data_IF_351029740851
#
_entry.id   IF_351029740851
#
_cell.length_a   1.000
_cell.length_b   1.000
_cell.length_c   1.000
_cell.angle_alpha   90.00
_cell.angle_beta   90.00
_cell.angle_gamma   90.00
#
_symmetry.space_group_name_H-M   'P 1'
#
loop_
_entity.id
_entity.type
_entity.pdbx_description
1 polymer ?
#
# COMPACT_ATOMS: atom_id res chain seq x y z
N UNK A 1 -9.82 25.50 2.33
CA UNK A 1 -10.41 24.18 2.72
C UNK A 1 -11.49 24.01 1.82
N UNK A 2 -11.57 22.51 0.80
CA UNK A 2 -12.34 21.68 0.97
C UNK A 2 -13.26 21.38 2.04
N UNK A 3 -14.55 21.30 1.97
CA UNK A 3 -15.45 20.67 2.17
C UNK A 3 -15.97 19.52 1.70
N UNK A 4 -15.82 18.21 2.24
CA UNK A 4 -16.07 17.04 2.10
C UNK A 4 -17.05 16.33 2.91
N UNK A 5 -18.27 15.59 2.50
CA UNK A 5 -19.59 15.20 3.12
C UNK A 5 -19.22 13.82 3.20
N UNK A 6 -19.09 12.98 5.18
CA UNK A 6 -18.82 11.93 5.26
C UNK A 6 -20.15 11.70 6.23
N UNK A 7 -20.73 10.73 6.17
CA UNK A 7 -21.25 10.04 7.35
C UNK A 7 -20.32 9.53 8.37
N UNK A 8 -20.37 10.56 9.01
CA UNK A 8 -19.85 9.62 10.36
C UNK A 8 -20.75 9.38 11.58
N UNK A 9 -20.60 7.89 11.93
CA UNK A 9 -21.49 7.54 13.14
C UNK A 9 -21.24 8.72 14.90
N UNK A 10 -22.85 9.15 14.95
CA UNK A 10 -22.70 9.87 16.04
C UNK A 10 -20.89 9.11 17.97
N UNK A 11 -21.41 8.38 17.80
CA UNK A 11 -20.62 7.77 18.80
C UNK A 11 -19.27 8.03 17.97
N UNK A 12 -18.66 7.81 17.05
CA UNK A 12 -17.28 7.54 16.86
C UNK A 12 -17.10 9.25 16.82
N UNK A 13 -18.32 10.45 16.33
CA UNK A 13 -17.62 11.50 16.36
C UNK A 13 -17.36 12.10 17.72
N UNK A 14 -18.24 11.87 18.56
CA UNK A 14 -17.92 11.89 20.13
C UNK A 14 -16.53 11.65 20.83
N UNK A 15 -16.09 10.51 20.52
CA UNK A 15 -15.06 9.93 20.63
C UNK A 15 -13.87 10.43 19.89
N UNK A 16 -13.84 10.73 19.40
CA UNK A 16 -13.07 12.02 18.35
C UNK A 16 -12.75 12.94 18.88
N UNK A 17 -13.88 14.26 19.20
CA UNK A 17 -14.09 15.28 19.52
C UNK A 17 -13.63 15.18 21.21
N UNK A 18 -13.25 14.39 22.05
CA UNK A 18 -12.70 14.02 23.49
C UNK A 18 -11.78 13.47 23.31
N UNK A 19 -11.08 12.75 22.13
CA UNK A 19 -9.61 12.11 22.27
C UNK A 19 -8.76 13.39 21.60
N UNK A 20 -8.90 14.49 20.84
CA UNK A 20 -8.45 15.53 20.86
C UNK A 20 -9.24 17.04 20.69
N UNK A 21 -9.42 17.03 21.87
CA UNK A 21 -10.03 18.20 22.46
C UNK A 21 -8.90 19.35 22.88
N UNK A 22 -8.69 20.54 22.18
CA UNK A 22 -8.28 21.50 22.24
C UNK A 22 -7.09 21.33 20.93
N UNK A 23 -7.34 20.80 19.85
CA UNK A 23 -6.49 20.25 18.69
C UNK A 23 -7.71 20.80 18.10
N UNK A 24 -6.61 20.85 16.63
CA UNK A 24 -7.19 21.29 15.05
C UNK A 24 -7.69 20.13 14.39
N UNK A 25 -8.89 19.53 15.05
CA UNK A 25 -9.70 18.65 14.40
C UNK A 25 -9.23 18.31 12.93
N UNK A 26 -9.47 19.12 12.42
CA UNK A 26 -9.61 19.25 10.48
C UNK A 26 -8.28 19.19 10.15
N UNK A 27 -7.33 19.37 11.06
CA UNK A 27 -5.75 18.66 10.52
C UNK A 27 -5.70 17.12 10.87
N UNK A 28 -6.14 16.85 12.14
CA UNK A 28 -6.08 15.10 12.47
C UNK A 28 -6.11 14.78 11.76
N UNK A 29 -7.93 14.85 10.64
CA UNK A 29 -8.45 14.48 10.06
C UNK A 29 -7.54 14.09 8.40
N UNK A 30 -6.96 15.54 8.04
CA UNK A 30 -6.94 15.47 7.06
C UNK A 30 -5.29 14.83 7.02
N UNK A 31 -4.45 14.53 7.68
CA UNK A 31 -3.58 13.74 8.09
C UNK A 31 -4.08 12.23 8.37
N UNK A 32 -4.88 12.01 8.69
CA UNK A 32 -5.20 10.55 8.99
C UNK A 32 -5.77 9.91 7.71
N UNK A 33 -6.29 10.72 6.65
CA UNK A 33 -6.91 10.95 5.51
C UNK A 33 -5.73 10.19 4.46
N UNK A 34 -4.49 11.33 4.85
CA UNK A 34 -3.46 11.21 4.02
C UNK A 34 -2.78 9.61 4.10
N UNK A 35 -2.60 9.48 5.51
CA UNK A 35 -2.00 8.29 5.61
C UNK A 35 -2.80 6.77 5.32
N UNK A 36 -3.90 6.73 5.26
CA UNK A 36 -4.89 5.92 4.76
C UNK A 36 -4.57 5.85 3.03
N UNK A 37 -4.82 6.91 2.67
CA UNK A 37 -4.87 7.18 0.94
C UNK A 37 -3.29 6.62 0.70
N UNK A 38 -2.51 7.04 1.57
CA UNK A 38 -1.16 6.53 0.30
C UNK A 38 -0.93 4.48 1.29
N UNK A 39 -1.20 4.58 2.41
CA UNK A 39 -1.33 3.12 2.72
C UNK A 39 -2.03 1.99 1.20
N UNK A 40 -3.41 2.63 0.88
CA UNK A 40 -4.21 1.77 -0.13
C UNK A 40 -3.42 2.13 -1.47
N UNK A 41 -2.67 3.11 -1.94
CA UNK A 41 -2.14 3.31 -2.85
C UNK A 41 -0.48 2.47 -2.93
N UNK A 42 0.30 1.98 -1.74
CA UNK A 42 1.31 1.32 -1.95
C UNK A 42 0.64 -0.11 -2.12
N UNK A 43 -0.66 -0.40 -1.35
CA UNK A 43 -0.86 -1.84 -1.78
C UNK A 43 -1.72 -2.23 -3.30
N UNK A 44 -1.94 -1.29 -3.49
CA UNK A 44 -2.69 -1.17 -5.17
C UNK A 44 -0.75 -1.66 -6.21
N UNK A 45 -0.40 -0.26 -5.94
CA UNK A 45 1.17 -0.46 -6.75
C UNK A 45 1.72 -2.01 -6.54
N UNK A 46 1.82 -2.67 -5.04
CA UNK A 46 2.50 -3.76 -4.73
C UNK A 46 1.28 -4.83 -5.63
N UNK A 47 -0.10 -4.93 -5.14
CA UNK A 47 -0.19 -5.71 -6.37
C UNK A 47 -0.76 -5.85 -7.89
N UNK A 48 -0.20 -4.51 -8.17
CA UNK A 48 0.20 -4.86 -9.98
C UNK A 48 1.41 -5.10 -9.79
N UNK A 49 2.34 -4.75 -9.55
CA UNK A 49 3.77 -5.53 -9.50
C UNK A 49 3.81 -6.91 -9.20
N UNK A 50 3.18 -7.99 -8.83
CA UNK A 50 3.23 -8.75 -8.43
C UNK A 50 2.12 -9.87 -9.57
N UNK A 51 1.38 -8.87 -9.85
CA UNK A 51 0.43 -9.61 -11.41
C UNK A 51 1.43 -9.26 -12.40
N UNK A 52 2.27 -8.21 -12.56
CA UNK A 52 3.13 -8.09 -13.38
C UNK A 52 4.27 -9.46 -13.79
N UNK A 53 4.51 -9.58 -12.35
CA UNK A 53 5.47 -10.59 -12.56
C UNK A 53 5.28 -12.03 -12.36
N UNK A 54 3.93 -12.42 -12.34
CA UNK A 54 3.36 -13.71 -12.17
C UNK A 54 2.90 -13.52 -13.81
N UNK A 55 2.63 -12.49 -14.40
CA UNK A 55 1.96 -12.67 -16.04
C UNK A 55 3.67 -13.03 -16.89
N UNK A 56 4.18 -12.02 -16.40
CA UNK A 56 6.03 -12.39 -17.33
C UNK A 56 5.92 -13.64 -16.87
N UNK A 57 6.22 -14.35 -15.80
CA UNK A 57 6.65 -15.36 -15.69
C UNK A 57 5.60 -16.90 -16.49
N UNK A 58 4.43 -16.62 -16.62
CA UNK A 58 3.31 -17.62 -17.54
C UNK A 58 3.53 -17.56 -18.54
N UNK A 59 4.31 -16.31 -19.20
CA UNK A 59 4.58 -16.15 -20.64
C UNK A 59 6.14 -17.15 -21.14
N UNK A 60 7.03 -16.71 -19.67
CA UNK A 60 8.43 -17.61 -20.05
C UNK A 60 8.48 -18.78 -20.12
N UNK A 61 9.49 -19.60 -21.00
CA UNK A 61 9.91 -20.29 -20.81
C UNK A 61 10.45 -20.99 -19.58
N UNK A 62 9.98 -22.23 -19.01
CA UNK A 62 10.66 -22.44 -17.97
C UNK A 62 12.23 -22.93 -17.89
N UNK A 63 12.79 -22.30 -17.25
CA UNK A 63 14.26 -22.72 -17.50
C UNK A 63 14.85 -24.15 -16.69
N UNK A 64 15.61 -24.38 -16.46
CA UNK A 64 16.14 -25.22 -15.61
C UNK A 64 16.98 -25.04 -14.49
N UNK A 65 16.27 -25.16 -13.52
CA UNK A 65 17.13 -24.53 -12.44
C UNK A 65 18.87 -25.45 -12.20
N UNK A 66 19.16 -26.80 -12.63
CA UNK A 66 20.14 -26.90 -13.16
C UNK A 66 21.12 -25.94 -13.23
N UNK A 67 20.97 -25.57 -14.70
CA UNK A 67 21.90 -25.05 -15.73
C UNK A 67 22.08 -23.20 -15.19
N UNK A 68 21.10 -22.81 -14.39
CA UNK A 68 20.92 -21.60 -13.55
C UNK A 68 22.01 -21.63 -12.45
N UNK A 69 22.05 -22.90 -12.10
CA UNK A 69 23.32 -23.00 -10.73
C UNK A 69 24.69 -23.16 -11.19
N UNK A 70 24.70 -23.64 -12.47
CA UNK A 70 26.22 -24.13 -13.08
C UNK A 70 26.31 -22.58 -13.81
N UNK A 71 25.82 -21.81 -14.39
CA UNK A 71 26.36 -20.72 -14.79
C UNK A 71 26.75 -19.69 -13.81
N UNK A 72 25.91 -19.89 -12.36
CA UNK A 72 25.92 -18.94 -11.24
C UNK A 72 27.32 -19.25 -10.76
N UNK A 73 28.04 -20.36 -10.93
CA UNK A 73 29.02 -20.75 -10.16
C UNK A 73 30.29 -20.52 -11.25
N UNK A 74 29.85 -20.65 -12.01
CA UNK A 74 30.86 -20.14 -13.02
C UNK A 74 31.22 -18.28 -13.26
N UNK A 75 30.18 -17.93 -13.32
CA UNK A 75 30.55 -16.45 -12.98
C UNK A 75 30.98 -15.92 -11.40
N UNK A 76 30.97 -16.91 -10.45
CA UNK A 76 31.79 -16.67 -9.02
C UNK A 76 32.98 -17.00 -9.05
N UNK A 77 33.42 -18.09 -9.62
CA UNK A 77 34.82 -18.64 -9.69
C UNK A 77 35.42 -17.61 -10.46
#
# INVERSE_FOLDING_TARGET
MATVNYSIPDEVKELFNAAFSGKNRSAVVAELMRQAAERELTLRRRREAVEAVLHDRGTLASVDAGKVRDALKELRG
#
